data_IF_469711369872
#
_entry.id   IF_469711369872
#
_cell.length_a   1.000
_cell.length_b   1.000
_cell.length_c   1.000
_cell.angle_alpha   90.00
_cell.angle_beta   90.00
_cell.angle_gamma   90.00
#
_symmetry.space_group_name_H-M   'P 1'
#
loop_
_entity.id
_entity.type
_entity.pdbx_description
1 polymer ?
#
# COMPACT_ATOMS: atom_id res chain seq x y z
N UNK A 1 -46.69 21.95 14.30
CA UNK A 1 -46.59 20.12 13.83
C UNK A 1 -45.44 21.10 12.53
N UNK A 2 -45.09 21.67 12.36
CA UNK A 2 -44.08 22.42 11.16
C UNK A 2 -42.84 22.79 11.47
N UNK A 3 -42.19 22.94 12.91
CA UNK A 3 -40.91 23.42 12.98
C UNK A 3 -40.28 21.54 13.21
N UNK A 4 -40.90 20.56 13.37
CA UNK A 4 -40.35 19.14 13.91
C UNK A 4 -40.08 18.71 12.41
N UNK A 5 -40.37 18.97 11.17
CA UNK A 5 -40.50 19.03 10.06
C UNK A 5 -39.33 19.63 9.15
N UNK A 6 -39.04 20.95 9.83
CA UNK A 6 -38.40 21.51 9.01
C UNK A 6 -36.65 21.52 9.75
N UNK A 7 -36.67 21.01 11.09
CA UNK A 7 -35.75 20.64 11.61
C UNK A 7 -35.15 18.83 10.70
N UNK A 8 -36.27 18.43 11.05
CA UNK A 8 -35.50 17.27 10.44
C UNK A 8 -35.32 16.95 8.69
N UNK A 9 -35.91 17.94 8.06
CA UNK A 9 -35.22 18.45 6.43
C UNK A 9 -34.01 19.57 6.51
N UNK A 10 -33.42 20.09 7.39
CA UNK A 10 -32.21 20.78 7.74
C UNK A 10 -31.08 19.84 7.97
N UNK A 11 -31.68 19.00 9.29
CA UNK A 11 -30.25 17.76 9.56
C UNK A 11 -30.30 16.71 8.46
N UNK A 12 -31.46 16.87 7.50
CA UNK A 12 -31.23 15.98 6.65
C UNK A 12 -30.58 16.27 5.08
N UNK A 13 -30.75 17.87 5.12
CA UNK A 13 -29.79 18.43 4.31
C UNK A 13 -28.80 18.88 4.72
N UNK A 14 -28.53 18.85 6.50
CA UNK A 14 -26.71 19.45 6.50
C UNK A 14 -26.22 17.57 6.74
N UNK A 15 -27.00 16.79 6.78
CA UNK A 15 -26.07 15.38 7.05
C UNK A 15 -26.71 14.64 5.71
N UNK A 16 -26.81 15.23 4.80
CA UNK A 16 -26.87 14.71 3.15
C UNK A 16 -25.52 14.30 2.59
N UNK A 17 -25.16 13.07 2.15
CA UNK A 17 -23.83 11.96 1.88
C UNK A 17 -23.31 13.63 0.97
N UNK A 18 -22.47 14.66 1.21
CA UNK A 18 -21.65 15.40 0.46
C UNK A 18 -20.13 14.44 0.82
N UNK A 19 -19.81 13.35 0.00
CA UNK A 19 -18.60 13.42 -0.01
C UNK A 19 -18.09 11.93 0.43
N UNK A 20 -18.76 10.86 0.20
CA UNK A 20 -18.76 9.18 0.42
C UNK A 20 -17.19 9.11 -0.65
N UNK A 21 -17.31 9.34 -1.78
CA UNK A 21 -16.69 8.93 -2.84
C UNK A 21 -15.14 9.98 -2.18
N UNK A 22 -14.77 11.14 -1.99
CA UNK A 22 -13.86 12.05 -1.13
C UNK A 22 -13.39 11.36 -0.24
N UNK A 23 -14.03 10.97 1.04
CA UNK A 23 -13.56 10.31 2.21
C UNK A 23 -13.59 8.76 2.06
N UNK A 24 -13.88 8.09 1.03
CA UNK A 24 -12.82 7.07 0.16
C UNK A 24 -11.76 7.08 -0.11
N UNK A 25 -11.75 8.17 -1.14
CA UNK A 25 -10.49 8.31 -1.76
C UNK A 25 -9.32 8.81 -0.89
N UNK A 26 -9.56 9.77 0.27
CA UNK A 26 -8.69 9.87 1.15
C UNK A 26 -8.42 8.57 2.64
N UNK A 27 -9.20 7.94 2.73
CA UNK A 27 -9.29 6.76 3.71
C UNK A 27 -8.14 5.61 3.01
N UNK A 28 -8.38 5.58 1.42
CA UNK A 28 -7.63 4.31 0.73
C UNK A 28 -6.31 5.57 0.75
N UNK A 29 -6.15 6.51 0.60
CA UNK A 29 -4.89 7.29 0.59
C UNK A 29 -3.89 7.12 2.05
N UNK A 30 -4.84 7.45 3.01
CA UNK A 30 -5.02 7.38 4.54
C UNK A 30 -3.61 5.84 4.73
N UNK A 31 -4.68 4.65 4.33
CA UNK A 31 -4.43 3.42 4.31
C UNK A 31 -2.68 3.20 3.48
N UNK A 32 -2.84 3.51 2.46
CA UNK A 32 -1.64 2.74 1.45
C UNK A 32 -0.44 3.48 1.95
N UNK A 33 -0.54 4.77 3.08
CA UNK A 33 0.40 5.77 3.63
C UNK A 33 1.02 4.61 4.66
N UNK A 34 0.08 4.16 5.20
CA UNK A 34 0.31 3.25 6.58
C UNK A 34 0.86 2.35 6.03
N UNK A 35 0.70 1.43 5.14
CA UNK A 35 0.76 -0.02 4.75
C UNK A 35 2.70 0.26 4.30
N UNK A 36 2.30 1.32 3.51
CA UNK A 36 3.57 1.68 3.18
C UNK A 36 4.76 2.00 3.89
N UNK A 37 4.61 2.38 5.32
CA UNK A 37 5.35 2.46 6.56
C UNK A 37 5.66 1.32 7.01
N UNK A 38 4.27 0.10 7.24
CA UNK A 38 4.79 -1.14 7.63
C UNK A 38 5.48 -1.69 6.47
N UNK A 39 5.65 -1.56 5.31
CA UNK A 39 6.14 -2.50 4.29
C UNK A 39 7.47 -2.22 4.51
N UNK A 40 7.50 -0.79 4.75
CA UNK A 40 9.12 -0.44 4.66
C UNK A 40 9.98 -1.11 5.81
N UNK A 41 9.51 -1.32 7.19
CA UNK A 41 10.02 -1.69 8.36
C UNK A 41 10.31 -3.23 8.15
N UNK A 42 9.05 -3.91 7.16
CA UNK A 42 9.02 -4.91 7.33
C UNK A 42 10.36 -5.57 6.45
N UNK A 43 10.59 -4.62 5.58
CA UNK A 43 12.18 -4.97 4.05
C UNK A 43 13.22 -4.67 5.00
N UNK A 44 12.99 -3.93 6.02
CA UNK A 44 14.70 -3.33 6.56
C UNK A 44 14.67 -4.38 7.38
N UNK A 45 13.82 -4.94 7.86
CA UNK A 45 13.95 -6.35 9.00
C UNK A 45 14.44 -6.86 8.21
N UNK A 46 14.04 -7.35 6.88
CA UNK A 46 14.10 -8.77 6.24
C UNK A 46 15.68 -8.57 5.53
N UNK A 47 15.90 -7.72 5.33
CA UNK A 47 17.32 -6.84 4.39
C UNK A 47 18.15 -6.93 5.95
N UNK A 48 18.34 -6.91 7.03
CA UNK A 48 19.25 -6.39 8.20
C UNK A 48 19.66 -4.98 8.19
N UNK A 49 18.65 -3.93 7.94
CA UNK A 49 19.23 -2.43 8.21
C UNK A 49 18.94 -1.73 9.19
N UNK A 50 17.65 -2.15 9.92
CA UNK A 50 17.62 -1.71 10.98
C UNK A 50 16.94 -2.80 11.94
N UNK A 51 17.11 -1.91 13.85
CA UNK A 51 16.88 -2.98 14.61
C UNK A 51 15.14 -3.27 14.87
N UNK A 52 14.81 -4.46 14.95
CA UNK A 52 13.37 -4.73 15.27
C UNK A 52 12.75 -4.16 16.35
N UNK A 53 11.80 -2.82 16.14
CA UNK A 53 11.05 -2.20 16.98
C UNK A 53 9.85 -1.51 15.92
N UNK A 54 10.10 -0.33 15.13
CA UNK A 54 9.11 0.13 14.92
C UNK A 54 7.71 -0.38 13.76
N UNK A 55 8.34 -1.87 13.13
CA UNK A 55 7.06 -2.53 12.52
C UNK A 55 5.70 -2.94 13.08
N UNK A 56 6.18 -3.23 14.74
CA UNK A 56 4.63 -3.77 15.15
C UNK A 56 3.41 -2.58 15.60
N UNK A 57 4.10 -1.35 16.11
CA UNK A 57 3.74 0.10 15.62
C UNK A 57 2.83 0.28 14.45
N UNK A 58 3.96 0.16 13.33
CA UNK A 58 3.24 0.57 11.93
C UNK A 58 1.94 0.25 11.60
N UNK A 59 2.21 -2.03 11.78
CA UNK A 59 1.25 -2.91 11.73
C UNK A 59 0.47 -2.31 12.13
N UNK A 60 0.11 -2.14 14.02
CA UNK A 60 -1.01 -1.42 14.53
C UNK A 60 -1.73 -0.17 13.85
N UNK A 61 -1.14 0.82 13.61
CA UNK A 61 -1.84 1.97 12.77
C UNK A 61 -1.97 1.84 11.31
N UNK A 62 -1.24 0.41 10.68
CA UNK A 62 -2.04 0.02 9.58
C UNK A 62 -3.24 -0.73 9.38
N UNK A 63 -3.48 -1.36 10.20
CA UNK A 63 -5.16 -1.86 10.63
C UNK A 63 -5.81 -1.07 11.06
N UNK A 64 -5.52 -0.02 11.85
CA UNK A 64 -6.54 1.39 12.12
C UNK A 64 -6.78 2.09 10.06
N UNK A 65 -6.00 2.27 9.76
CA UNK A 65 -6.10 2.72 8.59
C UNK A 65 -6.73 2.07 7.68
N UNK A 66 -7.00 1.13 7.34
CA UNK A 66 -7.62 -0.12 6.69
C UNK A 66 -9.03 -0.12 7.12
N UNK A 67 -9.17 -0.37 8.57
CA UNK A 67 -10.44 -0.17 9.27
C UNK A 67 -11.57 0.82 8.72
N UNK A 68 -10.72 2.09 8.98
CA UNK A 68 -11.41 3.10 8.43
C UNK A 68 -11.40 3.41 7.07
N UNK A 69 -10.60 2.71 6.34
CA UNK A 69 -11.17 3.01 4.61
C UNK A 69 -12.16 1.64 4.10
N UNK A 70 -12.36 0.83 5.27
CA UNK A 70 -13.23 0.11 4.83
C UNK A 70 -14.87 0.97 5.46
N UNK A 71 -15.04 1.19 6.74
CA UNK A 71 -15.80 1.93 6.89
C UNK A 71 -16.55 3.06 5.70
N UNK A 72 -15.27 3.40 5.33
CA UNK A 72 -15.86 4.83 4.21
C UNK A 72 -16.04 4.13 2.63
N UNK A 73 -15.41 2.96 2.31
CA UNK A 73 -16.27 1.98 1.69
C UNK A 73 -17.23 1.69 1.95
N UNK A 74 -17.90 1.26 3.14
CA UNK A 74 -19.21 0.83 3.26
C UNK A 74 -19.95 2.17 3.19
N UNK A 75 -19.64 3.23 3.40
CA UNK A 75 -20.68 4.44 3.28
C UNK A 75 -20.99 4.87 2.11
N UNK A 76 -19.45 4.73 0.98
CA UNK A 76 -20.04 4.63 -0.44
C UNK A 76 -20.69 3.86 -1.07
N UNK A 77 -20.89 2.80 -0.35
CA UNK A 77 -22.03 1.26 -0.96
C UNK A 77 -23.06 1.93 -0.41
N UNK A 78 -23.63 2.45 0.52
CA UNK A 78 -25.14 2.98 0.91
C UNK A 78 -25.18 4.02 0.08
N UNK A 79 -24.30 4.83 0.06
CA UNK A 79 -24.26 6.19 -1.23
C UNK A 79 -25.75 5.67 -2.62
N UNK A 80 -26.93 6.11 -2.50
CA UNK A 80 -27.64 5.84 -3.31
C UNK A 80 -27.74 6.57 -4.62
N UNK A 81 -26.78 7.74 -5.10
CA UNK A 81 -26.11 8.06 -6.09
C UNK A 81 -25.69 7.87 -6.93
N UNK A 82 -25.99 8.24 -8.35
CA UNK A 82 -25.17 8.28 -9.69
C UNK A 82 -23.25 8.02 -9.48
N UNK A 83 -22.77 7.57 -9.17
CA UNK A 83 -21.05 7.82 -9.09
C UNK A 83 -20.69 6.92 -10.42
N UNK A 84 -19.57 7.50 -10.70
CA UNK A 84 -18.62 7.54 -12.12
C UNK A 84 -17.56 6.10 -11.85
N UNK A 85 -17.67 6.23 -10.59
CA UNK A 85 -16.33 5.31 -9.64
C UNK A 85 -17.59 3.96 -9.62
N UNK A 86 -17.26 2.83 -10.00
CA UNK A 86 -18.24 1.88 -10.03
C UNK A 86 -17.81 1.03 -8.14
N UNK A 87 -18.67 0.21 -7.94
CA UNK A 87 -17.90 -0.35 -6.76
C UNK A 87 -17.01 -1.75 -6.90
N UNK A 88 -17.01 -2.18 -8.25
CA UNK A 88 -15.97 -2.83 -8.23
C UNK A 88 -14.71 -2.11 -7.98
N UNK A 89 -13.94 -1.58 -9.02
CA UNK A 89 -13.20 -0.32 -9.22
C UNK A 89 -12.62 0.19 -7.75
N UNK A 90 -13.73 0.81 -6.82
CA UNK A 90 -13.12 1.32 -5.26
C UNK A 90 -13.44 0.08 -4.67
N UNK A 91 -13.67 -1.44 -4.67
CA UNK A 91 -12.97 -2.32 -3.71
C UNK A 91 -11.82 -3.09 -4.29
N UNK A 92 -11.64 -2.80 -5.83
CA UNK A 92 -10.71 -3.02 -5.93
C UNK A 92 -9.11 -2.56 -5.05
N UNK A 93 -9.41 -0.94 -5.33
CA UNK A 93 -8.42 -0.21 -4.06
C UNK A 93 -8.24 -0.74 -3.22
N UNK A 94 -8.95 -1.01 -2.19
CA UNK A 94 -8.74 -1.28 -0.93
C UNK A 94 -8.27 -2.99 -1.22
N UNK A 95 -9.03 -3.22 -1.45
CA UNK A 95 -8.59 -4.93 -1.69
C UNK A 95 -6.52 -4.91 -2.37
N UNK A 96 -6.38 -3.89 -2.85
CA UNK A 96 -4.66 -3.40 -3.22
C UNK A 96 -4.12 -3.66 -2.04
N UNK A 97 -4.46 -2.72 -1.31
CA UNK A 97 -3.76 -2.33 0.21
C UNK A 97 -4.10 -3.45 0.94
N UNK A 98 -5.30 -4.15 0.85
CA UNK A 98 -5.25 -5.61 1.80
C UNK A 98 -3.75 -6.76 1.60
N UNK A 99 -3.60 -6.47 -0.20
CA UNK A 99 -2.16 -7.45 -1.02
C UNK A 99 -1.34 -7.13 -0.25
N UNK A 100 -0.81 -5.43 -0.19
CA UNK A 100 0.43 -4.91 0.20
C UNK A 100 0.93 -5.52 2.03
N UNK A 101 -0.61 -5.44 2.60
CA UNK A 101 -0.50 -5.73 4.25
C UNK A 101 0.15 -6.61 4.15
N UNK A 102 -0.65 -7.64 3.72
CA UNK A 102 -0.42 -9.20 3.80
C UNK A 102 0.97 -9.53 2.85
N UNK A 103 1.36 -9.02 2.02
CA UNK A 103 3.09 -8.68 1.72
C UNK A 103 3.59 -8.12 2.98
N UNK A 104 3.87 -7.33 3.88
CA UNK A 104 4.07 -7.04 5.01
C UNK A 104 4.06 -8.25 6.03
N UNK A 105 2.98 -8.58 6.02
CA UNK A 105 2.83 -9.71 7.23
C UNK A 105 4.03 -10.87 6.96
N UNK A 106 3.67 -11.36 5.92
CA UNK A 106 4.56 -12.42 5.16
C UNK A 106 5.84 -12.36 5.20
N UNK A 107 6.57 -10.85 5.11
CA UNK A 107 7.53 -10.67 4.91
C UNK A 107 8.61 -10.76 6.28
N UNK A 108 7.21 -9.82 7.27
CA UNK A 108 8.01 -10.33 8.86
C UNK A 108 7.85 -11.32 9.24
N UNK A 109 6.99 -12.07 8.96
CA UNK A 109 7.07 -13.83 9.33
C UNK A 109 8.44 -14.29 9.13
N UNK A 110 8.81 -14.19 8.04
CA UNK A 110 9.95 -14.77 7.27
C UNK A 110 11.66 -14.28 8.03
N UNK A 111 11.50 -12.99 8.69
CA UNK A 111 12.45 -12.51 9.47
C UNK A 111 12.40 -13.25 10.72
N UNK A 112 11.00 -12.46 11.36
CA UNK A 112 10.90 -12.73 13.39
C UNK A 112 10.66 -13.99 13.33
N UNK A 113 9.54 -15.02 12.61
CA UNK A 113 9.71 -16.68 12.83
C UNK A 113 10.33 -17.46 12.67
N UNK A 114 10.67 -17.24 11.63
CA UNK A 114 11.84 -17.92 10.56
C UNK A 114 13.40 -18.24 10.81
N UNK A 115 13.59 -15.99 11.06
CA UNK A 115 14.92 -15.68 11.30
C UNK A 115 16.20 -16.31 9.89
N UNK A 116 15.04 -15.80 8.92
CA UNK A 116 15.97 -15.16 7.29
C UNK A 116 16.14 -13.86 7.41
N UNK A 117 17.26 -13.25 7.31
CA UNK A 117 17.70 -12.14 7.39
C UNK A 117 19.22 -11.89 6.75
N UNK A 118 19.09 -11.30 5.76
CA UNK A 118 19.90 -11.17 4.72
C UNK A 118 21.44 -10.19 5.20
N UNK A 119 21.61 -10.72 6.37
CA UNK A 119 23.11 -10.32 7.25
C UNK A 119 24.39 -10.43 6.07
N UNK A 120 24.23 -12.44 5.58
CA UNK A 120 25.35 -12.70 4.74
C UNK A 120 25.76 -11.80 3.41
N UNK A 121 24.57 -11.29 3.23
CA UNK A 121 24.34 -10.90 1.11
C UNK A 121 24.34 -9.19 1.77
N UNK A 122 25.17 -8.38 1.99
CA UNK A 122 25.00 -6.35 2.64
C UNK A 122 24.70 -6.38 0.93
N UNK A 123 25.47 -6.70 0.16
CA UNK A 123 25.44 -5.98 -1.53
C UNK A 123 24.17 -6.05 -2.35
N UNK A 124 23.70 -7.57 -1.95
CA UNK A 124 22.21 -7.72 -2.22
C UNK A 124 21.25 -6.98 -1.74
N UNK A 125 21.72 -6.95 -0.48
CA UNK A 125 20.44 -6.15 0.57
C UNK A 125 19.99 -5.03 0.03
N UNK A 126 21.37 -3.94 -0.22
CA UNK A 126 21.46 -3.00 -0.45
C UNK A 126 20.52 -2.37 -1.69
N UNK A 127 21.35 -2.92 -2.98
CA UNK A 127 20.57 -3.01 -4.23
C UNK A 127 19.14 -3.76 -4.00
N UNK A 128 18.23 -4.45 -2.97
CA UNK A 128 16.90 -4.63 -2.87
C UNK A 128 16.30 -3.50 -2.57
N UNK A 129 17.31 -2.64 -1.05
CA UNK A 129 16.79 -1.55 -0.07
C UNK A 129 16.41 -0.37 -1.42
N UNK A 130 17.46 -0.32 -2.70
CA UNK A 130 16.97 1.16 -3.48
C UNK A 130 16.01 0.45 -4.22
N UNK A 131 15.55 -0.42 -4.55
CA UNK A 131 13.72 -1.01 -5.06
C UNK A 131 13.13 -0.60 -4.06
N UNK A 132 12.81 -0.98 -3.09
CA UNK A 132 11.89 -0.94 -1.53
C UNK A 132 11.78 0.32 -2.03
N UNK A 133 13.09 1.58 -2.13
CA UNK A 133 12.86 2.57 -2.00
C UNK A 133 11.42 3.79 -2.99
N UNK A 134 11.97 2.71 -4.13
CA UNK A 134 11.15 3.03 -5.68
C UNK A 134 9.80 2.88 -5.73
N UNK A 135 9.68 1.48 -5.11
CA UNK A 135 8.08 0.44 -4.92
C UNK A 135 7.30 2.04 -4.19
N UNK A 136 7.98 2.22 -2.64
CA UNK A 136 7.70 2.89 -1.76
C UNK A 136 7.17 4.23 -2.25
N UNK A 137 8.30 4.99 -3.07
CA UNK A 137 7.84 6.45 -3.82
C UNK A 137 6.52 6.12 -4.65
N UNK A 138 6.38 5.02 -5.39
CA UNK A 138 5.24 5.14 -6.22
C UNK A 138 4.07 4.41 -5.26
N UNK A 139 3.82 4.18 -4.36
CA UNK A 139 2.78 4.14 -3.67
C UNK A 139 2.49 5.06 -2.62
N UNK A 140 3.23 6.15 -2.38
CA UNK A 140 3.19 7.34 -1.67
C UNK A 140 2.39 8.43 -3.16
N UNK A 141 3.03 8.21 -3.99
CA UNK A 141 2.31 8.76 -5.65
C UNK A 141 0.91 8.20 -5.42
N UNK A 142 0.81 7.08 -5.71
CA UNK A 142 -1.06 6.89 -5.75
C UNK A 142 -1.56 7.18 -4.50
N UNK A 143 -1.10 7.84 -3.22
CA UNK A 143 -1.93 7.88 -1.88
C UNK A 143 -2.30 9.33 -1.90
N UNK A 144 -1.03 10.64 -2.79
CA UNK A 144 -0.90 11.86 -3.08
C UNK A 144 -1.86 11.74 -4.07
N UNK A 145 -2.32 11.40 -4.91
CA UNK A 145 -2.80 11.37 -6.27
C UNK A 145 -4.83 11.14 -5.24
N UNK A 146 -4.48 10.07 -4.61
CA UNK A 146 -6.24 9.82 -4.16
C UNK A 146 -6.30 11.08 -2.84
N UNK A 147 -5.33 11.28 -2.37
CA UNK A 147 -5.91 12.49 -1.24
C UNK A 147 -6.21 13.67 -2.02
N UNK A 148 -5.39 14.56 -2.77
CA UNK A 148 -5.02 15.67 -3.34
C UNK A 148 -5.40 15.90 -4.90
N UNK A 149 -5.75 14.72 -5.86
CA UNK A 149 -5.82 14.46 -7.17
C UNK A 149 -4.27 15.01 -8.10
N UNK A 150 -3.41 15.16 -6.97
CA UNK A 150 -2.42 15.16 -7.96
C UNK A 150 -2.24 15.02 -9.31
N UNK A 151 -1.49 15.98 -10.53
CA UNK A 151 -0.92 15.35 -11.61
C UNK A 151 -0.23 13.86 -11.70
N UNK A 152 -0.29 12.79 -12.19
CA UNK A 152 0.80 11.68 -12.36
C UNK A 152 1.74 11.98 -12.90
N UNK A 153 2.86 12.06 -12.13
CA UNK A 153 4.53 12.18 -12.09
C UNK A 153 5.04 11.12 -12.55
N UNK A 154 5.91 10.90 -13.52
CA UNK A 154 6.88 10.29 -13.67
C UNK A 154 7.80 9.63 -13.15
N UNK A 155 7.47 8.05 -12.07
CA UNK A 155 8.17 7.61 -11.26
C UNK A 155 9.26 7.33 -11.17
N UNK A 156 10.37 7.05 -11.15
CA UNK A 156 11.19 5.50 -11.41
C UNK A 156 10.34 4.25 -11.05
N UNK A 157 10.61 3.27 -12.12
CA UNK A 157 10.01 1.63 -11.82
C UNK A 157 10.93 0.69 -11.22
N UNK A 158 10.49 -0.33 -10.15
CA UNK A 158 11.28 -1.18 -9.61
C UNK A 158 11.98 -1.98 -10.96
N UNK A 159 13.24 -2.47 -10.97
CA UNK A 159 14.11 -2.71 -12.32
C UNK A 159 14.15 -4.32 -11.92
N UNK A 160 13.52 -5.51 -12.40
CA UNK A 160 13.31 -6.57 -12.01
C UNK A 160 15.36 -7.28 -12.43
N UNK A 161 15.81 -6.33 -13.07
CA UNK A 161 17.13 -6.65 -13.48
C UNK A 161 18.43 -6.76 -12.58
N UNK A 162 17.82 -5.59 -11.89
CA UNK A 162 18.64 -5.25 -10.40
C UNK A 162 18.23 -5.97 -9.54
N UNK A 163 16.99 -6.64 -9.17
CA UNK A 163 16.51 -7.53 -8.53
C UNK A 163 16.84 -8.73 -8.32
N UNK A 164 17.28 -9.51 -9.35
CA UNK A 164 17.73 -10.74 -10.07
C UNK A 164 19.31 -10.67 -10.08
N UNK A 165 19.68 -9.64 -10.22
CA UNK A 165 21.03 -9.61 -10.08
C UNK A 165 21.57 -9.55 -8.89
N UNK A 166 20.96 -8.98 -7.60
CA UNK A 166 21.08 -8.84 -6.14
C UNK A 166 20.76 -10.59 -6.16
N UNK A 167 19.99 -11.28 -5.93
CA UNK A 167 19.67 -12.59 -6.19
C UNK A 167 20.79 -13.65 -6.23
N UNK A 168 21.05 -13.15 -8.06
CA UNK A 168 22.13 -14.18 -8.07
C UNK A 168 23.22 -13.85 -7.10
N UNK A 169 24.01 -12.53 -7.13
CA UNK A 169 24.78 -12.90 -6.95
C UNK A 169 24.85 -13.44 -5.26
N UNK A 170 23.78 -13.16 -4.33
CA UNK A 170 23.76 -14.06 -3.18
C UNK A 170 23.77 -15.37 -3.04
N UNK A 171 23.02 -16.11 -4.28
CA UNK A 171 22.74 -17.49 -4.27
C UNK A 171 24.43 -18.05 -4.91
N UNK A 172 25.17 -16.99 -5.49
CA UNK A 172 26.47 -17.42 -6.44
C UNK A 172 27.29 -17.39 -5.12
N UNK A 173 27.09 -16.78 -4.11
CA UNK A 173 28.26 -17.03 -2.61
C UNK A 173 27.80 -18.01 -1.92
N UNK A 174 26.38 -18.14 -1.60
CA UNK A 174 26.28 -19.16 -0.92
C UNK A 174 26.58 -20.77 -1.25
N UNK A 175 27.05 -20.93 -3.04
CA UNK A 175 27.67 -21.88 -3.46
C UNK A 175 28.89 -22.36 -2.60
N UNK A 176 29.65 -21.59 -2.73
CA UNK A 176 31.01 -20.97 -1.73
C UNK A 176 30.97 -21.31 -0.44
N UNK A 177 30.08 -20.92 0.12
CA UNK A 177 29.62 -20.43 1.59
C UNK A 177 28.35 -21.07 2.40
N UNK A 178 28.15 -22.00 2.88
CA UNK A 178 27.17 -23.02 3.02
C UNK A 178 26.57 -22.42 4.27
N UNK A 179 27.11 -21.06 5.33
CA UNK A 179 27.08 -20.34 6.39
C UNK A 179 25.56 -19.06 5.65
N UNK A 180 25.96 -18.99 4.34
CA UNK A 180 25.71 -17.43 3.50
C UNK A 180 24.21 -17.90 2.98
N UNK A 181 23.75 -19.28 3.17
CA UNK A 181 22.60 -19.86 2.87
C UNK A 181 20.79 -19.10 3.53
N UNK A 182 20.91 -18.57 4.50
CA UNK A 182 20.00 -18.03 5.01
C UNK A 182 19.57 -16.52 4.33
N UNK A 183 20.93 -15.75 4.52
CA UNK A 183 21.01 -14.59 3.79
C UNK A 183 20.98 -14.11 2.20
N UNK A 184 21.06 -15.30 1.91
CA UNK A 184 21.18 -14.99 0.60
C UNK A 184 19.37 -15.74 -0.34
N UNK A 185 18.72 -16.57 0.46
CA UNK A 185 17.18 -16.69 0.63
C UNK A 185 16.51 -15.54 1.31
N UNK A 186 16.67 -14.74 1.97
CA UNK A 186 16.43 -13.40 2.52
C UNK A 186 16.64 -12.34 1.69
N UNK A 187 17.84 -12.25 0.78
CA UNK A 187 17.56 -11.40 -0.30
C UNK A 187 17.20 -11.94 -1.69
N UNK A 188 16.28 -13.28 -1.61
CA UNK A 188 15.56 -13.89 -3.17
C UNK A 188 14.04 -13.54 -2.63
N UNK A 189 13.71 -13.90 -1.33
CA UNK A 189 12.67 -13.58 -0.89
C UNK A 189 11.92 -12.36 -0.87
N UNK A 190 12.79 -11.36 -0.50
CA UNK A 190 12.89 -9.62 -0.13
C UNK A 190 12.46 -9.46 -2.04
N UNK A 191 13.26 -9.68 -2.97
CA UNK A 191 13.97 -9.47 -4.61
C UNK A 191 12.22 -10.15 -5.07
N UNK A 192 11.67 -10.98 -4.54
CA UNK A 192 10.03 -11.96 -5.17
C UNK A 192 9.01 -10.73 -4.60
N UNK A 193 8.62 -10.09 -3.47
CA UNK A 193 8.51 -10.05 -2.70
C UNK A 193 7.93 -8.12 -3.50
N UNK A 194 9.22 -7.42 -3.60
CA UNK A 194 9.18 -6.35 -3.98
C UNK A 194 8.63 -5.96 -5.87
N UNK A 195 9.35 -7.35 -6.56
CA UNK A 195 8.22 -7.85 -8.01
C UNK A 195 7.16 -8.01 -7.61
N UNK A 196 6.25 -8.89 -6.89
CA UNK A 196 5.21 -9.02 -6.83
C UNK A 196 4.28 -7.77 -6.48
N UNK A 197 4.58 -6.93 -5.24
CA UNK A 197 3.98 -5.86 -5.06
C UNK A 197 3.74 -4.58 -6.21
N UNK A 198 5.24 -4.88 -6.79
CA UNK A 198 5.71 -3.69 -7.61
C UNK A 198 4.17 -3.71 -9.00
N UNK A 199 4.05 -5.20 -9.56
CA UNK A 199 3.19 -5.44 -10.21
C UNK A 199 1.44 -5.32 -9.93
N UNK A 200 1.50 -5.28 -9.02
CA UNK A 200 0.47 -5.15 -8.36
C UNK A 200 -0.20 -3.66 -8.36
N UNK A 201 1.36 -2.39 -8.40
CA UNK A 201 0.95 -1.07 -8.00
C UNK A 201 0.73 -0.69 -9.44
N UNK A 202 1.83 -1.39 -10.84
CA UNK A 202 1.27 -0.73 -12.05
C UNK A 202 -0.02 -1.04 -12.62
N UNK A 203 -1.22 -2.13 -11.66
CA UNK A 203 -2.31 -2.22 -12.03
C UNK A 203 -3.25 -0.76 -11.41
N UNK A 204 -2.82 -0.31 -10.79
CA UNK A 204 -3.72 0.99 -9.76
C UNK A 204 -4.06 2.27 -10.44
N UNK A 205 -2.62 2.51 -11.67
CA UNK A 205 -3.24 3.83 -11.73
C UNK A 205 -4.42 4.23 -12.59
N UNK A 206 -4.95 3.12 -13.33
CA UNK A 206 -6.25 3.27 -14.02
C UNK A 206 -7.44 3.43 -13.33
N UNK A 207 -7.77 2.68 -12.17
CA UNK A 207 -8.41 2.60 -10.78
C UNK A 207 -8.41 3.63 -10.41
N UNK A 208 -7.00 4.67 -9.81
CA UNK A 208 -6.91 5.56 -9.03
C UNK A 208 -7.15 6.89 -9.71
N UNK A 209 -6.98 6.79 -11.54
CA UNK A 209 -7.54 7.75 -11.95
C UNK A 209 -8.95 8.05 -11.94
N UNK A 210 -9.70 6.95 -12.12
CA UNK A 210 -11.03 6.81 -11.89
C UNK A 210 -11.81 7.21 -10.65
N UNK A 211 -10.74 6.88 -9.51
CA UNK A 211 -11.82 7.48 -8.29
C UNK A 211 -11.27 9.00 -7.65
N UNK A 212 -10.19 9.04 -8.57
CA UNK A 212 -9.62 10.80 -8.24
C UNK A 212 -10.46 11.58 -9.08
N UNK A 213 -11.14 10.97 -10.41
CA UNK A 213 -11.52 11.76 -11.36
C UNK A 213 -13.85 12.09 -10.75
N UNK A 214 -13.98 10.58 -9.76
CA UNK A 214 -15.08 10.40 -9.01
C UNK A 214 -15.39 11.55 -8.47
N UNK A 215 -13.70 11.40 -6.79
CA UNK A 215 -13.79 12.45 -5.82
C UNK A 215 -14.54 13.61 -6.17
N UNK A 216 -13.73 14.36 -7.36
CA UNK A 216 -13.96 15.79 -7.69
C UNK A 216 -14.97 16.24 -8.50
N UNK A 217 -16.00 15.06 -8.67
CA UNK A 217 -17.14 14.96 -9.67
C UNK A 217 -18.00 15.92 -8.60
N UNK A 218 -18.90 16.48 -9.39
CA UNK A 218 -19.74 17.50 -8.78
C UNK A 218 -21.00 16.91 -8.40
N UNK A 219 -21.65 16.26 -7.13
CA UNK A 219 -22.99 15.70 -7.02
C UNK A 219 -24.36 15.50 -7.69
N UNK A 220 -24.47 16.84 -8.59
CA UNK A 220 -25.38 17.01 -9.24
C UNK A 220 -25.16 16.59 -10.84
N UNK A 221 -24.39 15.34 -11.12
CA UNK A 221 -24.11 15.22 -11.98
C UNK A 221 -23.98 13.50 -11.90
#
# INVERSE_FOLDING_TARGET
MAIGAAISVVVGLLFWPRGARRELARGIAGFYRAVGTYLDHAFDRVLGIEEAGGADAARGLTIQARDRAAEAFDAFLNEKAPSPLDPQTAGSLLSAGNQVLLAADLLDVVSGRMGYEATGCPDGARTVHEQVGTLLAAFLRLADQLAFGELKQDSARVSPQALRGAALQCLGHWRTDDQAGRGALAVVIAAEWVQNVARLEDGLDGPVAVAVAAARAPWWR
#
